data_IF_863552761651
#
_entry.id   IF_863552761651
#
_cell.length_a   1.000
_cell.length_b   1.000
_cell.length_c   1.000
_cell.angle_alpha   90.00
_cell.angle_beta   90.00
_cell.angle_gamma   90.00
#
_symmetry.space_group_name_H-M   'P 1'
#
loop_
_entity.id
_entity.type
_entity.pdbx_description
1 polymer ?
#
# COMPACT_ATOMS: atom_id res chain seq x y z
N UNK A 1 2.45 4.97 -5.52
CA UNK A 1 1.26 6.37 -5.06
C UNK A 1 1.61 7.55 -5.50
N UNK A 2 2.75 7.90 -4.19
CA UNK A 2 3.00 9.61 -4.70
C UNK A 2 3.50 9.79 -6.22
N UNK A 3 4.00 8.76 -7.18
CA UNK A 3 4.32 9.16 -8.36
C UNK A 3 2.93 9.26 -9.22
N UNK A 4 1.59 8.51 -8.53
CA UNK A 4 0.10 8.45 -9.14
C UNK A 4 -0.09 9.61 -9.13
N UNK A 5 0.11 10.36 -7.53
CA UNK A 5 -1.09 11.35 -7.12
C UNK A 5 -0.31 12.77 -7.35
N UNK A 6 0.76 12.74 -8.06
CA UNK A 6 1.87 13.80 -8.52
C UNK A 6 1.47 13.59 -10.04
N UNK A 7 0.53 13.10 -10.18
CA UNK A 7 0.26 13.06 -11.87
C UNK A 7 1.33 12.59 -12.84
N UNK A 8 2.40 11.76 -12.28
CA UNK A 8 3.05 10.52 -13.16
C UNK A 8 2.55 9.30 -12.84
N UNK A 9 3.38 8.50 -13.44
CA UNK A 9 3.43 6.96 -12.87
C UNK A 9 4.45 6.19 -13.30
N UNK A 10 4.36 4.64 -13.40
CA UNK A 10 5.35 3.42 -13.73
C UNK A 10 5.41 3.60 -14.88
N UNK A 11 4.55 3.97 -16.43
CA UNK A 11 4.91 3.57 -17.50
C UNK A 11 3.94 4.85 -18.02
N UNK A 12 4.07 4.91 -19.36
CA UNK A 12 3.25 6.19 -19.85
C UNK A 12 2.05 5.49 -20.49
N UNK A 13 1.00 6.25 -21.69
CA UNK A 13 0.19 5.92 -21.94
C UNK A 13 0.29 4.48 -22.76
N UNK A 14 1.13 4.06 -23.81
CA UNK A 14 1.39 2.95 -24.10
C UNK A 14 2.04 2.02 -23.51
N UNK A 15 2.49 1.80 -22.17
CA UNK A 15 3.13 1.05 -21.57
C UNK A 15 4.26 0.91 -21.63
N UNK A 16 5.16 1.56 -21.88
CA UNK A 16 6.86 1.86 -21.68
C UNK A 16 6.82 2.49 -20.21
N UNK A 17 8.37 2.27 -19.59
CA UNK A 17 8.52 2.61 -18.46
C UNK A 17 9.33 4.13 -18.44
N UNK A 18 8.10 4.97 -17.39
CA UNK A 18 8.79 6.29 -17.60
C UNK A 18 8.59 6.95 -16.73
N UNK A 19 9.54 6.04 -15.74
CA UNK A 19 9.73 6.04 -14.17
C UNK A 19 10.36 7.63 -13.82
N UNK A 20 11.54 8.01 -15.37
CA UNK A 20 12.28 9.57 -15.02
C UNK A 20 11.33 10.68 -15.46
N UNK A 21 9.86 10.42 -15.64
CA UNK A 21 9.35 11.34 -16.32
C UNK A 21 9.56 12.75 -15.74
N UNK A 22 9.43 13.57 -16.13
CA UNK A 22 9.18 15.51 -15.51
C UNK A 22 8.35 15.40 -14.02
N UNK A 23 7.10 14.59 -14.33
CA UNK A 23 6.12 14.73 -12.83
C UNK A 23 6.64 13.82 -12.31
N UNK A 24 7.42 12.47 -12.41
CA UNK A 24 7.88 11.83 -11.21
C UNK A 24 9.18 12.42 -10.59
N UNK A 25 9.59 13.08 -11.19
CA UNK A 25 10.95 14.04 -10.96
C UNK A 25 10.49 14.83 -9.83
N UNK A 26 9.82 16.26 -10.37
CA UNK A 26 8.62 16.92 -9.77
C UNK A 26 8.22 16.32 -8.31
N UNK A 27 7.83 15.57 -8.12
CA UNK A 27 6.83 14.59 -7.37
C UNK A 27 8.42 14.22 -6.31
N UNK A 28 9.14 13.59 -6.31
CA UNK A 28 10.48 13.47 -5.66
C UNK A 28 11.24 14.52 -5.20
N UNK A 29 11.29 15.62 -6.12
CA UNK A 29 12.31 16.89 -5.45
C UNK A 29 11.11 17.30 -4.59
N UNK A 30 9.70 17.25 -4.90
CA UNK A 30 9.11 18.14 -3.98
C UNK A 30 9.48 16.97 -2.35
N UNK A 31 8.98 15.87 -2.26
CA UNK A 31 8.44 15.25 -1.13
C UNK A 31 10.20 15.30 -0.71
N UNK A 32 11.29 15.31 -1.03
CA UNK A 32 12.78 14.98 -0.40
C UNK A 32 13.07 17.24 -0.29
N UNK A 33 12.40 18.05 -0.66
CA UNK A 33 12.76 19.46 -0.52
C UNK A 33 11.25 19.80 1.24
N UNK A 34 10.41 19.54 0.90
CA UNK A 34 9.11 19.35 1.80
C UNK A 34 8.96 18.64 2.53
N UNK A 35 8.70 17.29 2.43
CA UNK A 35 9.04 16.51 3.56
C UNK A 35 9.98 16.13 4.42
N UNK A 36 10.95 15.83 3.77
CA UNK A 36 12.61 14.92 4.06
C UNK A 36 13.28 16.06 4.93
N UNK A 37 13.47 16.89 3.51
CA UNK A 37 14.31 18.42 4.31
C UNK A 37 13.61 19.16 5.69
N UNK A 38 12.77 19.21 5.58
CA UNK A 38 12.04 19.69 6.65
C UNK A 38 12.32 18.99 7.81
N UNK A 39 12.36 17.51 8.06
CA UNK A 39 12.42 16.84 9.21
C UNK A 39 10.72 16.07 9.58
N UNK A 40 9.83 16.55 8.46
CA UNK A 40 8.53 15.64 8.75
C UNK A 40 8.27 14.73 8.36
N UNK A 41 8.96 13.69 8.47
CA UNK A 41 9.64 12.10 7.83
C UNK A 41 10.04 11.36 9.33
N UNK A 42 9.76 10.20 9.47
CA UNK A 42 10.20 9.16 10.77
C UNK A 42 11.99 10.01 10.92
N UNK A 43 12.09 9.28 12.36
CA UNK A 43 13.07 9.38 12.56
C UNK A 43 14.56 9.04 12.40
N UNK A 44 14.41 8.15 11.13
CA UNK A 44 15.38 7.72 9.88
C UNK A 44 15.01 8.18 8.88
N UNK A 45 15.96 8.08 8.14
CA UNK A 45 16.03 8.35 5.91
C UNK A 45 14.89 7.11 6.01
N UNK A 46 13.82 8.01 5.00
CA UNK A 46 12.96 6.84 4.29
C UNK A 46 13.30 5.72 4.19
N UNK A 47 13.87 5.45 3.09
CA UNK A 47 15.08 4.20 2.61
C UNK A 47 15.19 3.06 3.41
N UNK A 48 15.97 4.01 5.03
CA UNK A 48 15.88 2.68 5.75
C UNK A 48 14.89 2.57 7.09
N UNK A 49 13.60 3.12 6.78
CA UNK A 49 12.80 2.92 7.89
C UNK A 49 11.84 1.25 7.65
N UNK A 50 11.94 0.50 8.63
CA UNK A 50 11.26 -0.75 9.14
C UNK A 50 9.83 -0.26 8.69
N UNK A 51 8.63 -0.79 7.82
CA UNK A 51 7.56 -0.82 8.04
C UNK A 51 6.67 -1.01 8.97
N UNK A 52 7.07 -2.23 9.59
CA UNK A 52 6.13 -2.75 11.03
C UNK A 52 6.64 -1.58 11.79
N UNK A 53 7.84 -1.09 11.93
CA UNK A 53 8.64 0.10 12.60
C UNK A 53 7.49 1.13 13.06
N UNK A 54 7.39 2.12 11.26
CA UNK A 54 5.95 2.62 11.47
C UNK A 54 4.67 3.05 11.79
N UNK A 55 4.42 1.38 11.59
CA UNK A 55 3.13 0.69 11.94
C UNK A 55 2.52 0.76 13.78
N UNK A 56 4.02 0.62 14.07
CA UNK A 56 3.92 0.13 15.65
C UNK A 56 3.84 1.66 16.37
N UNK A 57 5.10 2.55 15.63
CA UNK A 57 4.71 3.90 16.28
C UNK A 57 3.38 4.52 15.88
N UNK A 58 2.75 4.62 15.09
CA UNK A 58 1.15 5.05 14.63
C UNK A 58 0.44 4.42 15.83
N UNK A 59 0.52 2.98 16.14
CA UNK A 59 -0.74 2.67 16.91
C UNK A 59 -0.22 3.12 18.65
N UNK A 60 0.55 3.21 18.76
CA UNK A 60 1.58 3.94 19.70
C UNK A 60 1.21 5.39 20.06
N UNK A 61 0.60 6.20 18.79
CA UNK A 61 0.16 7.67 18.79
C UNK A 61 1.55 8.13 18.59
N UNK A 62 2.38 8.17 18.26
CA UNK A 62 3.42 8.43 18.12
C UNK A 62 3.82 8.96 16.46
N UNK A 63 2.88 8.86 15.60
CA UNK A 63 3.21 9.01 13.78
C UNK A 63 1.73 9.97 14.12
N UNK A 64 1.72 11.22 13.38
CA UNK A 64 0.72 11.75 13.19
C UNK A 64 -0.34 11.28 11.70
N UNK A 65 0.37 11.40 10.94
CA UNK A 65 0.25 10.53 9.35
C UNK A 65 0.68 8.93 8.92
N UNK A 66 0.11 8.37 8.52
CA UNK A 66 0.72 6.99 8.23
C UNK A 66 -0.53 6.80 6.57
N UNK A 67 0.53 6.13 5.86
CA UNK A 67 -0.22 4.74 4.18
C UNK A 67 -0.47 3.80 5.00
N UNK A 68 -1.49 3.10 5.37
CA UNK A 68 -1.39 1.67 5.98
C UNK A 68 -2.70 1.02 5.69
N UNK A 69 -2.81 -0.31 5.96
CA UNK A 69 -4.02 -1.22 5.56
C UNK A 69 -4.73 -0.47 7.29
N UNK A 70 -6.62 -1.15 7.00
CA UNK A 70 -7.44 -0.78 7.72
C UNK A 70 -7.02 -2.30 8.72
N UNK A 71 -6.45 -3.27 8.73
CA UNK A 71 -6.17 -3.99 10.32
C UNK A 71 -5.28 -3.59 10.68
N UNK A 72 -4.72 -2.16 10.78
CA UNK A 72 -3.92 -1.46 11.79
C UNK A 72 -4.84 -0.07 12.68
N UNK A 73 -6.10 -0.32 11.96
CA UNK A 73 -6.97 0.49 12.85
C UNK A 73 -7.53 -0.52 13.96
N UNK A 74 -7.75 -1.57 13.88
CA UNK A 74 -7.64 -2.38 15.37
C UNK A 74 -6.85 -2.12 16.33
N UNK A 75 -5.62 -2.26 16.33
CA UNK A 75 -4.20 -1.93 16.72
C UNK A 75 -4.03 -0.74 17.83
N UNK A 76 -4.46 0.11 17.05
CA UNK A 76 -4.68 1.59 17.10
C UNK A 76 -5.84 1.58 18.10
N UNK A 77 -7.21 1.21 17.66
CA UNK A 77 -8.02 1.23 18.61
C UNK A 77 -8.12 0.57 20.29
N UNK A 78 -7.45 -0.58 20.27
CA UNK A 78 -6.98 -0.99 21.04
C UNK A 78 -6.15 -0.87 22.37
N UNK A 79 -5.30 -0.01 21.59
CA UNK A 79 -4.32 1.34 22.18
C UNK A 79 -5.01 2.64 22.75
N UNK A 80 -6.67 2.99 22.28
CA UNK A 80 -7.05 3.80 22.57
C UNK A 80 -6.63 5.03 21.62
N UNK A 81 -6.13 4.96 20.73
CA UNK A 81 -5.48 6.16 19.67
C UNK A 81 -6.42 6.56 19.25
N UNK A 82 -6.99 7.62 18.87
CA UNK A 82 -7.90 8.41 17.79
C UNK A 82 -7.43 8.44 16.58
N UNK A 83 -8.17 8.18 15.45
CA UNK A 83 -7.39 7.87 13.86
C UNK A 83 -9.00 8.67 13.64
N UNK A 84 -8.63 9.08 12.06
CA UNK A 84 -8.76 9.47 10.68
C UNK A 84 -9.17 8.67 9.50
N UNK A 85 -9.25 8.41 9.02
CA UNK A 85 -9.41 7.36 7.40
C UNK A 85 -9.51 9.09 6.24
N UNK A 86 -8.78 9.40 5.09
CA UNK A 86 -8.70 10.32 4.34
C UNK A 86 -8.41 9.95 2.88
N UNK A 87 -8.88 9.84 1.77
CA UNK A 87 -8.21 10.14 0.16
C UNK A 87 -7.09 10.56 0.36
N UNK A 88 -5.88 9.87 -0.43
CA UNK A 88 -4.48 10.06 -0.35
C UNK A 88 -4.33 11.57 -0.98
N UNK A 89 -3.63 12.65 -0.65
CA UNK A 89 -3.25 13.61 -1.14
C UNK A 89 -2.56 13.36 -2.64
N UNK A 90 -2.62 14.09 -3.75
CA UNK A 90 -2.44 14.41 -4.83
C UNK A 90 -2.17 16.07 -4.61
N UNK A 91 -1.56 16.29 -6.50
CA UNK A 91 -0.84 17.85 -6.68
C UNK A 91 -1.99 18.66 -6.20
N UNK A 92 -3.16 18.41 -6.81
CA UNK A 92 -4.30 19.46 -7.05
C UNK A 92 -5.63 19.08 -5.90
N UNK A 93 -5.39 18.25 -4.60
CA UNK A 93 -6.17 18.03 -3.81
C UNK A 93 -6.27 16.64 -3.32
N UNK A 94 -7.53 16.24 -2.98
CA UNK A 94 -7.49 14.80 -3.16
C UNK A 94 -6.93 14.00 -4.64
N UNK A 95 -6.56 12.77 -4.22
CA UNK A 95 -6.28 11.81 -5.48
C UNK A 95 -7.31 11.24 -5.89
N UNK A 96 -7.16 11.44 -7.25
CA UNK A 96 -8.02 9.81 -8.22
C UNK A 96 -7.46 8.47 -8.57
N UNK A 97 -6.48 8.90 -8.03
CA UNK A 97 -5.55 7.13 -8.00
C UNK A 97 -5.79 6.34 -6.50
N UNK A 98 -6.10 5.05 -6.33
CA UNK A 98 -5.26 4.48 -5.41
C UNK A 98 -4.85 3.46 -6.03
N UNK A 99 -3.49 2.84 -5.21
CA UNK A 99 -2.87 2.10 -5.23
C UNK A 99 -3.89 0.96 -4.95
N UNK A 100 -4.34 -0.35 -5.37
CA UNK A 100 -4.72 -1.66 -5.09
C UNK A 100 -3.45 -2.98 -4.79
N UNK A 101 -3.45 -3.40 -4.20
CA UNK A 101 -2.39 -4.55 -3.79
C UNK A 101 -3.69 -5.79 -4.03
N UNK A 102 -3.04 -6.79 -4.57
CA UNK A 102 -3.35 -8.63 -4.43
C UNK A 102 -2.37 -9.63 -4.62
N UNK A 103 -3.22 -10.53 -3.54
CA UNK A 103 -2.43 -11.73 -3.61
C UNK A 103 -2.70 -12.42 -4.47
N UNK A 104 -2.31 -13.33 -5.31
CA UNK A 104 -2.44 -14.36 -5.74
C UNK A 104 -1.88 -15.56 -5.52
N UNK A 105 -2.31 -16.89 -5.57
CA UNK A 105 -1.96 -17.81 -5.31
C UNK A 105 -2.14 -18.54 -6.92
N UNK A 106 -0.56 -19.10 -7.21
CA UNK A 106 -0.51 -19.55 -8.15
C UNK A 106 0.03 -20.81 -8.22
N UNK A 107 0.09 -21.39 -9.30
CA UNK A 107 0.32 -23.14 -9.60
C UNK A 107 1.53 -23.50 -10.91
N UNK A 108 2.56 -24.19 -10.49
CA UNK A 108 3.42 -24.25 -11.76
C UNK A 108 2.72 -25.85 -12.42
N UNK A 109 3.02 -25.06 -13.68
CA UNK A 109 3.13 -26.72 -14.93
C UNK A 109 3.23 -27.45 -14.35
N UNK A 110 4.71 -27.85 -13.59
CA UNK A 110 5.00 -29.01 -13.79
C UNK A 110 4.47 -30.28 -13.05
N UNK A 111 5.20 -31.55 -13.16
CA UNK A 111 4.65 -32.49 -11.98
C UNK A 111 2.95 -33.38 -12.63
N UNK A 112 2.55 -32.58 -13.76
CA UNK A 112 1.12 -33.19 -14.34
C UNK A 112 -0.33 -33.26 -13.30
N UNK A 113 -0.37 -32.49 -12.27
CA UNK A 113 -1.31 -32.08 -11.50
C UNK A 113 -2.01 -31.07 -11.83
N UNK A 114 -2.57 -30.98 -13.22
CA UNK A 114 -3.30 -29.72 -13.36
C UNK A 114 -5.30 -29.69 -12.90
N UNK A 115 -5.57 -31.12 -13.02
CA UNK A 115 -6.89 -30.95 -12.42
C UNK A 115 -6.55 -30.98 -11.00
N UNK A 116 -6.35 -31.59 -10.31
CA UNK A 116 -6.00 -31.42 -8.71
C UNK A 116 -5.86 -30.07 -7.98
N UNK A 117 -4.88 -29.71 -8.61
CA UNK A 117 -4.56 -28.28 -8.48
C UNK A 117 -5.47 -27.24 -9.21
N UNK A 118 -6.51 -27.52 -10.16
CA UNK A 118 -7.59 -26.42 -10.85
C UNK A 118 -8.40 -26.82 -9.76
N UNK A 119 -8.95 -27.70 -8.98
CA UNK A 119 -10.14 -28.20 -7.97
C UNK A 119 -9.51 -27.75 -6.89
N UNK A 120 -8.37 -27.48 -6.47
CA UNK A 120 -7.49 -27.10 -4.99
C UNK A 120 -8.22 -25.29 -5.05
N UNK A 121 -7.48 -25.11 -6.16
CA UNK A 121 -8.23 -23.42 -6.50
C UNK A 121 -9.65 -22.69 -7.14
N UNK A 122 -9.79 -23.78 -7.20
CA UNK A 122 -11.54 -23.31 -6.55
C UNK A 122 -11.99 -23.99 -5.81
N UNK A 123 -11.40 -24.58 -4.63
CA UNK A 123 -12.08 -24.36 -3.28
C UNK A 123 -11.47 -23.10 -2.36
N UNK A 124 -10.14 -22.93 -2.63
CA UNK A 124 -9.90 -22.18 -1.92
C UNK A 124 -10.17 -20.30 -1.83
N UNK A 125 -10.61 -20.57 -4.00
CA UNK A 125 -11.35 -19.23 -4.34
C UNK A 125 -12.63 -19.33 -4.49
N UNK A 126 -13.37 -20.41 -3.71
CA UNK A 126 -14.94 -20.00 -3.26
C UNK A 126 -15.27 -19.02 -2.64
N UNK A 127 -16.52 -18.54 -2.73
CA UNK A 127 -17.03 -17.59 -1.97
C UNK A 127 -17.10 -18.05 -0.75
N UNK A 128 -17.18 -18.84 -0.48
CA UNK A 128 -17.36 -19.26 1.52
C UNK A 128 -15.53 -19.32 1.86
N UNK A 129 -15.31 -19.91 1.48
CA UNK A 129 -14.01 -19.59 2.02
C UNK A 129 -12.91 -18.35 1.50
N UNK A 130 -12.98 -17.54 0.45
CA UNK A 130 -12.72 -16.04 0.70
C UNK A 130 -13.27 -15.25 1.52
N UNK A 131 -14.65 -15.19 2.30
CA UNK A 131 -15.46 -14.93 2.85
C UNK A 131 -14.88 -14.99 4.45
N UNK A 132 -14.31 -16.24 4.48
CA UNK A 132 -14.01 -17.00 5.98
C UNK A 132 -12.85 -16.36 6.07
N UNK A 133 -11.88 -16.30 4.95
CA UNK A 133 -10.60 -16.00 4.95
C UNK A 133 -10.64 -14.01 5.40
N UNK A 134 -11.20 -13.35 4.57
CA UNK A 134 -11.16 -11.99 4.61
C UNK A 134 -11.59 -11.90 6.35
N UNK A 135 -12.91 -12.41 6.45
CA UNK A 135 -13.47 -11.91 7.93
C UNK A 135 -12.08 -12.40 9.02
N UNK A 136 -11.38 -13.87 8.76
CA UNK A 136 -10.38 -14.18 9.91
C UNK A 136 -9.80 -12.78 9.98
N UNK A 137 -8.56 -12.26 9.05
CA UNK A 137 -7.51 -11.97 8.71
C UNK A 137 -8.33 -10.43 9.12
N UNK A 138 -9.47 -9.88 8.84
CA UNK A 138 -9.98 -8.37 8.85
C UNK A 138 -9.32 -7.99 7.26
N UNK A 139 -9.69 -8.44 6.09
CA UNK A 139 -9.10 -7.70 5.04
C UNK A 139 -10.68 -6.97 4.57
#
# INVERSE_FOLDING_TARGET
QWMLSGGGGYTDDVGTYSVDSPQNVTTFTWLRDELVGKGLTGPVAPGRLNRAAAFEAFANGDVGMLNGHPSLMKAASEKGVKYGMVTTPGIDGESRNTLGVSDWMTAFKKNGHQEEVGDFLDFVYSEENVLDFSREYGL
#
